data_IF_251100739938
#
_entry.id   IF_251100739938
#
_cell.length_a   1.000
_cell.length_b   1.000
_cell.length_c   1.000
_cell.angle_alpha   90.00
_cell.angle_beta   90.00
_cell.angle_gamma   90.00
#
_symmetry.space_group_name_H-M   'P 1'
#
loop_
_entity.id
_entity.type
_entity.pdbx_description
1 polymer ?
#
# COMPACT_ATOMS: atom_id res chain seq x y z
N UNK A 1 20.32 6.46 -15.99
CA UNK A 1 19.41 6.03 -14.52
C UNK A 1 18.32 5.63 -15.15
N UNK A 2 17.73 4.65 -14.42
CA UNK A 2 17.20 3.61 -15.17
C UNK A 2 15.39 4.31 -14.80
N UNK A 3 14.36 4.41 -15.98
CA UNK A 3 13.61 4.84 -16.39
C UNK A 3 12.47 4.79 -15.01
N UNK A 4 12.21 3.44 -14.15
CA UNK A 4 11.30 3.54 -13.41
C UNK A 4 12.05 4.65 -11.91
N UNK A 5 13.23 4.71 -11.59
CA UNK A 5 13.47 5.14 -10.88
C UNK A 5 12.82 6.77 -11.13
N UNK A 6 13.13 7.46 -12.30
CA UNK A 6 12.53 8.75 -12.87
C UNK A 6 11.13 8.68 -12.63
N UNK A 7 10.79 7.70 -13.05
CA UNK A 7 8.96 7.75 -12.87
C UNK A 7 8.69 7.73 -11.66
N UNK A 8 9.03 6.79 -10.82
CA UNK A 8 8.80 7.33 -9.56
C UNK A 8 8.92 8.29 -8.41
N UNK A 9 10.09 8.74 -8.84
CA UNK A 9 10.48 10.41 -8.22
C UNK A 9 9.20 11.46 -8.78
N UNK A 10 8.81 11.18 -10.02
CA UNK A 10 7.76 11.96 -10.93
C UNK A 10 7.01 12.03 -10.48
N UNK A 11 6.16 10.58 -9.64
CA UNK A 11 5.02 10.75 -9.72
C UNK A 11 4.39 10.35 -8.34
N UNK A 12 5.24 9.21 -7.72
CA UNK A 12 5.08 9.00 -6.21
C UNK A 12 5.48 10.16 -5.27
N UNK A 13 4.07 10.78 -5.03
CA UNK A 13 3.97 11.86 -4.24
C UNK A 13 3.72 11.87 -3.24
N UNK A 14 2.89 12.89 -1.93
CA UNK A 14 2.50 12.70 -0.70
C UNK A 14 1.49 11.97 -0.80
N UNK A 15 0.14 12.48 -1.64
CA UNK A 15 -0.94 12.16 -2.41
C UNK A 15 -1.26 10.27 -2.81
N UNK A 16 0.12 10.09 -3.48
CA UNK A 16 -0.09 8.67 -3.81
C UNK A 16 0.39 7.72 -2.51
N UNK A 17 1.11 8.28 -1.80
CA UNK A 17 1.47 7.76 -0.25
C UNK A 17 -0.10 7.81 0.44
N UNK A 18 -0.42 9.10 0.61
CA UNK A 18 -1.92 8.97 1.31
C UNK A 18 -3.00 7.52 0.73
N UNK A 19 -2.67 7.40 -0.63
CA UNK A 19 -3.76 6.73 -1.08
C UNK A 19 -3.27 5.08 -0.96
N UNK A 20 -2.19 4.94 -0.96
CA UNK A 20 -1.37 3.30 -0.26
C UNK A 20 -2.13 3.40 1.04
N UNK A 21 -2.13 4.22 1.48
CA UNK A 21 -2.10 4.01 3.32
C UNK A 21 -3.80 3.49 3.81
N UNK A 22 -4.57 5.09 2.41
CA UNK A 22 -5.59 4.62 3.01
C UNK A 22 -6.48 3.36 2.44
N UNK A 23 -5.94 2.76 1.60
CA UNK A 23 -6.57 1.24 0.59
C UNK A 23 -5.67 0.02 1.46
N UNK A 24 -4.34 0.94 2.21
CA UNK A 24 -4.67 -0.53 3.17
C UNK A 24 -5.25 -0.61 4.48
N UNK A 25 -5.40 0.03 4.84
CA UNK A 25 -6.59 0.55 6.11
C UNK A 25 -8.03 0.32 5.77
N UNK A 26 -8.87 0.17 4.49
CA UNK A 26 -9.72 0.26 3.82
C UNK A 26 -9.15 -1.49 4.08
N UNK A 27 -8.68 -2.03 3.26
CA UNK A 27 -8.55 -3.59 3.40
C UNK A 27 -8.20 -4.66 4.66
N UNK A 28 -7.20 -3.86 5.38
CA UNK A 28 -7.13 -4.56 6.68
C UNK A 28 -8.99 -4.50 7.74
N UNK A 29 -9.60 -3.07 7.52
CA UNK A 29 -10.79 -2.55 8.58
C UNK A 29 -11.97 -3.26 7.96
N UNK A 30 -11.88 -2.60 6.63
CA UNK A 30 -13.82 -2.78 5.94
C UNK A 30 -13.49 -4.44 5.33
N UNK A 31 -12.64 -4.81 4.30
CA UNK A 31 -12.92 -6.23 3.94
C UNK A 31 -12.34 -7.27 4.66
N UNK A 32 -11.60 -7.03 5.31
CA UNK A 32 -11.35 -8.09 6.50
C UNK A 32 -12.66 -8.48 7.66
N UNK A 33 -13.00 -7.61 7.88
CA UNK A 33 -14.44 -7.59 8.80
C UNK A 33 -15.56 -8.26 7.94
N UNK A 34 -15.80 -7.68 6.95
CA UNK A 34 -16.76 -8.42 5.98
C UNK A 34 -16.55 -10.18 5.58
N UNK A 35 -15.37 -10.14 5.26
CA UNK A 35 -15.17 -12.08 5.15
C UNK A 35 -14.77 -12.55 6.75
N UNK A 36 -14.28 -11.86 7.98
CA UNK A 36 -14.54 -12.59 8.88
C UNK A 36 -16.31 -13.07 9.46
N UNK A 37 -16.96 -11.64 9.22
CA UNK A 37 -18.68 -12.09 9.13
C UNK A 37 -18.78 -13.08 8.47
N UNK A 38 -18.76 -13.12 7.03
CA UNK A 38 -18.55 -14.97 6.43
C UNK A 38 -18.36 -16.30 6.11
N UNK A 39 -17.34 -16.06 7.39
CA UNK A 39 -16.43 -17.62 7.62
C UNK A 39 -16.03 -17.70 6.64
N UNK A 40 -15.64 -16.73 5.98
CA UNK A 40 -14.09 -16.78 5.04
C UNK A 40 -12.93 -16.59 5.57
N UNK A 41 -12.53 -17.20 6.35
CA UNK A 41 -11.14 -17.22 7.34
C UNK A 41 -9.97 -17.04 6.91
N UNK A 42 -9.85 -17.68 5.23
CA UNK A 42 -8.80 -17.64 4.59
C UNK A 42 -8.43 -16.12 3.63
N UNK A 43 -9.37 -15.73 3.52
CA UNK A 43 -10.04 -14.04 2.86
C UNK A 43 -9.91 -13.12 3.85
N UNK A 44 -9.93 -13.51 5.02
CA UNK A 44 -9.76 -12.53 5.99
C UNK A 44 -8.80 -12.30 6.48
N UNK A 45 -7.52 -13.34 6.25
CA UNK A 45 -5.80 -13.38 6.70
C UNK A 45 -5.51 -12.42 5.48
N UNK A 46 -5.77 -13.05 4.13
CA UNK A 46 -4.95 -12.26 2.68
C UNK A 46 -5.49 -11.20 2.75
N UNK A 47 -6.63 -10.55 3.20
CA UNK A 47 -6.84 -9.13 2.77
C UNK A 47 -6.26 -8.39 3.95
N UNK A 48 -5.69 -8.75 5.27
CA UNK A 48 -4.95 -8.28 6.29
C UNK A 48 -4.11 -7.78 5.98
N UNK A 49 -3.19 -9.49 4.81
CA UNK A 49 -1.83 -9.53 4.72
C UNK A 49 -1.69 -8.49 3.49
N UNK A 50 -2.63 -8.57 2.56
CA UNK A 50 -2.69 -7.36 1.64
C UNK A 50 -2.48 -6.07 2.11
N UNK A 51 -3.38 -5.39 2.86
CA UNK A 51 -3.39 -4.19 3.49
C UNK A 51 -2.20 -4.05 4.25
N UNK A 52 -1.31 -4.65 5.33
CA UNK A 52 -0.27 -4.35 5.40
C UNK A 52 0.98 -4.19 4.35
N UNK A 53 1.07 -5.17 3.14
CA UNK A 53 1.87 -5.21 1.99
C UNK A 53 1.71 -3.53 1.10
N UNK A 54 0.63 -2.98 1.09
CA UNK A 54 0.06 -1.98 0.47
C UNK A 54 1.10 -0.93 1.31
N UNK A 55 0.66 -0.71 2.69
CA UNK A 55 1.30 0.14 3.63
C UNK A 55 2.85 -0.04 3.26
N UNK A 56 3.45 -0.87 3.34
CA UNK A 56 4.96 -1.18 3.68
C UNK A 56 5.41 -0.74 2.22
N UNK A 57 4.95 -1.20 1.16
CA UNK A 57 5.15 -0.88 -0.03
C UNK A 57 5.35 1.03 -0.79
N UNK A 58 3.92 1.15 -0.24
CA UNK A 58 3.83 2.62 -0.52
C UNK A 58 4.40 3.53 0.41
N UNK A 59 5.04 3.20 1.85
CA UNK A 59 5.88 3.88 2.33
C UNK A 59 7.47 3.78 1.79
N UNK A 60 7.76 2.30 1.59
CA UNK A 60 9.48 2.52 0.86
C UNK A 60 9.40 3.32 -0.66
N UNK A 61 8.14 3.06 -1.10
CA UNK A 61 8.48 3.74 -2.62
C UNK A 61 8.51 5.62 -1.90
N UNK A 62 7.45 6.10 -1.41
CA UNK A 62 7.70 7.58 -0.55
C UNK A 62 8.94 7.49 -0.46
N UNK A 63 9.69 6.90 0.55
CA UNK A 63 11.51 7.15 0.77
C UNK A 63 12.02 7.15 -0.35
N UNK A 64 12.35 5.63 -1.10
CA UNK A 64 12.61 6.22 -2.54
C UNK A 64 12.83 7.47 -3.30
N UNK A 65 11.27 8.30 -3.42
CA UNK A 65 10.96 9.14 -4.26
C UNK A 65 11.41 10.13 -3.52
N UNK A 66 11.62 10.31 -2.11
CA UNK A 66 12.12 11.67 -1.69
C UNK A 66 13.70 11.70 -0.81
N UNK A 67 14.44 10.46 -0.93
CA UNK A 67 15.86 10.59 -0.13
C UNK A 67 16.70 9.75 -1.59
N UNK A 68 16.42 9.31 -2.21
CA UNK A 68 16.87 8.86 -3.26
C UNK A 68 17.13 10.37 -4.26
N UNK A 69 18.68 10.92 -3.90
CA UNK A 69 19.27 11.96 -4.60
C UNK A 69 19.37 11.41 -6.03
N UNK A 70 18.12 11.74 -7.11
CA UNK A 70 18.26 11.88 -8.78
C UNK A 70 18.73 13.18 -9.23
#
# INVERSE_FOLDING_TARGET
MNLLIRFIVKYFDTTVLFLFLLSGILLIFLDSREYKGNNLTKEFKFSRFLGYTYMIIGITLFIIARYIRV
#
